data_IF_890022286962
#
_entry.id   IF_890022286962
#
_cell.length_a   1.000
_cell.length_b   1.000
_cell.length_c   1.000
_cell.angle_alpha   90.00
_cell.angle_beta   90.00
_cell.angle_gamma   90.00
#
_symmetry.space_group_name_H-M   'P 1'
#
loop_
_entity.id
_entity.type
_entity.pdbx_description
1 polymer ?
#
# COMPACT_ATOMS: atom_id res chain seq x y z
N UNK A 1 -17.87 2.61 -10.33
CA UNK A 1 -16.06 3.12 -10.30
C UNK A 1 -15.62 4.19 -11.37
N UNK A 2 -14.26 4.90 -10.55
CA UNK A 2 -13.97 5.17 -11.58
C UNK A 2 -12.72 5.27 -11.32
N UNK A 3 -11.70 5.00 -12.81
CA UNK A 3 -10.39 4.51 -12.63
C UNK A 3 -9.23 6.19 -11.98
N UNK A 4 -8.80 6.09 -10.99
CA UNK A 4 -7.82 6.98 -10.64
C UNK A 4 -6.20 6.98 -11.34
N UNK A 5 -5.81 8.32 -11.36
CA UNK A 5 -4.55 8.80 -11.69
C UNK A 5 -4.16 9.69 -11.46
N UNK A 6 -2.55 9.25 -10.59
CA UNK A 6 -1.97 10.24 -9.70
C UNK A 6 -1.08 10.70 -10.19
N UNK A 7 -0.82 12.00 -9.63
CA UNK A 7 0.28 13.06 -10.24
C UNK A 7 1.43 13.12 -9.93
N UNK A 8 2.58 13.43 -9.67
CA UNK A 8 3.90 14.42 -9.00
C UNK A 8 4.46 15.36 -10.13
N UNK A 9 4.43 16.86 -9.55
CA UNK A 9 5.04 17.41 -10.47
C UNK A 9 4.58 17.91 -11.97
N UNK A 10 3.22 17.58 -11.73
CA UNK A 10 2.64 17.20 -12.98
C UNK A 10 2.66 16.31 -14.02
N UNK A 11 3.07 15.22 -13.48
CA UNK A 11 3.78 14.36 -14.17
C UNK A 11 2.95 12.85 -13.76
N UNK A 12 1.72 12.03 -14.84
CA UNK A 12 1.49 10.87 -14.41
C UNK A 12 1.97 9.97 -14.30
N UNK A 13 2.01 9.22 -12.89
CA UNK A 13 2.73 8.42 -12.01
C UNK A 13 2.08 6.75 -12.98
N UNK A 14 2.21 6.69 -14.42
CA UNK A 14 1.49 5.81 -14.99
C UNK A 14 2.45 4.19 -14.72
N UNK A 15 3.39 4.38 -14.52
CA UNK A 15 4.11 2.86 -14.30
C UNK A 15 4.62 2.33 -12.91
N UNK A 16 4.59 3.36 -11.89
CA UNK A 16 5.52 3.82 -10.97
C UNK A 16 4.49 3.33 -9.89
N UNK A 17 3.41 3.76 -9.88
CA UNK A 17 1.94 3.64 -9.28
C UNK A 17 0.75 3.12 -10.09
N UNK A 18 0.31 2.31 -9.58
CA UNK A 18 -0.69 1.35 -10.51
C UNK A 18 -2.01 2.64 -10.19
N UNK A 19 -2.93 2.33 -11.71
CA UNK A 19 -3.87 3.50 -11.67
C UNK A 19 -5.43 2.68 -11.25
N UNK A 20 -5.64 2.17 -9.88
CA UNK A 20 -6.95 1.70 -9.65
C UNK A 20 -8.01 2.04 -9.80
N UNK A 21 -9.14 1.44 -10.05
CA UNK A 21 -10.93 1.77 -9.91
C UNK A 21 -10.81 1.72 -8.71
N UNK A 22 -11.62 3.32 -7.99
CA UNK A 22 -11.99 3.94 -7.26
C UNK A 22 -13.85 3.81 -7.12
N UNK A 23 -14.26 3.11 -5.92
CA UNK A 23 -15.72 4.08 -5.55
C UNK A 23 -15.50 4.92 -5.25
N UNK A 24 -16.34 5.67 -5.67
CA UNK A 24 -16.40 7.27 -5.50
C UNK A 24 -17.62 7.71 -5.66
N UNK A 25 -18.78 7.51 -6.16
CA UNK A 25 -20.13 7.44 -6.61
C UNK A 25 -20.79 6.10 -5.87
N UNK A 26 -22.05 6.61 -4.88
CA UNK A 26 -22.41 5.63 -3.86
C UNK A 26 -23.60 6.24 -3.29
N UNK A 27 -24.42 5.12 -2.68
CA UNK A 27 -25.80 5.76 -1.93
C UNK A 27 -24.75 4.76 -0.66
N UNK A 28 -25.20 6.30 0.64
CA UNK A 28 -24.55 6.13 1.52
C UNK A 28 -25.17 4.77 2.48
N UNK A 29 -26.19 4.41 2.53
CA UNK A 29 -26.99 3.41 3.02
C UNK A 29 -26.30 1.92 2.35
N UNK A 30 -26.07 1.76 1.28
CA UNK A 30 -25.38 0.77 1.29
C UNK A 30 -23.97 0.77 0.48
N UNK A 31 -23.03 1.45 1.44
CA UNK A 31 -21.51 1.20 1.08
C UNK A 31 -21.29 1.52 2.69
N UNK A 32 -20.01 0.48 3.23
CA UNK A 32 -19.00 0.70 4.49
C UNK A 32 -17.97 0.18 3.97
N UNK A 33 -17.11 1.12 5.13
CA UNK A 33 -15.54 1.06 5.17
C UNK A 33 -15.16 -0.33 6.17
N UNK A 34 -14.36 -1.00 5.28
CA UNK A 34 -13.35 -1.98 6.45
C UNK A 34 -12.09 -1.18 6.26
N UNK A 35 -11.35 -2.15 7.53
CA UNK A 35 -10.33 -1.47 8.04
C UNK A 35 -9.96 -0.15 8.24
N UNK A 36 -9.14 0.06 9.35
CA UNK A 36 -8.57 1.32 10.10
C UNK A 36 -7.96 2.25 9.15
N UNK A 37 -6.95 1.15 8.76
CA UNK A 37 -5.42 1.79 7.74
C UNK A 37 -5.81 1.26 6.24
N UNK A 38 -5.83 2.70 5.19
CA UNK A 38 -6.66 2.24 4.15
C UNK A 38 -7.74 1.53 3.74
N UNK A 39 -8.69 2.39 4.64
CA UNK A 39 -9.81 1.77 4.06
C UNK A 39 -10.61 1.43 3.04
N UNK A 40 -10.98 0.04 3.23
CA UNK A 40 -11.82 -0.64 1.46
C UNK A 40 -13.08 -0.12 1.35
N UNK A 41 -13.67 0.07 0.35
CA UNK A 41 -15.23 0.95 0.48
C UNK A 41 -15.48 -0.81 -0.26
N UNK A 42 -16.75 -1.14 0.82
CA UNK A 42 -17.65 -2.36 0.29
C UNK A 42 -19.01 -1.89 0.03
N UNK A 43 -19.48 -2.36 -1.05
CA UNK A 43 -20.66 -1.73 -1.63
C UNK A 43 -21.64 -2.99 -1.66
N UNK A 44 -22.83 -2.95 -0.92
CA UNK A 44 -23.78 -4.00 -1.29
C UNK A 44 -25.05 -3.68 -2.43
N UNK A 45 -24.85 -4.48 -3.76
CA UNK A 45 -25.09 -4.66 -4.64
C UNK A 45 -24.16 -4.77 -6.00
N UNK A 46 -24.83 -4.17 -7.30
CA UNK A 46 -23.99 -4.00 -8.36
C UNK A 46 -23.05 -2.32 -8.14
N UNK A 47 -22.07 -3.09 -8.62
CA UNK A 47 -21.02 -1.61 -9.16
C UNK A 47 -21.11 -1.09 -10.65
N UNK A 48 -20.86 -0.26 -11.43
CA UNK A 48 -21.17 -0.08 -12.61
C UNK A 48 -19.62 0.70 -12.55
N UNK A 49 -18.94 1.10 -13.75
CA UNK A 49 -18.09 2.00 -14.12
C UNK A 49 -17.89 3.23 -15.06
N UNK A 50 -17.83 4.61 -14.89
CA UNK A 50 -17.98 5.47 -15.16
C UNK A 50 -16.50 5.67 -16.17
N UNK A 51 -16.89 6.09 -17.48
CA UNK A 51 -15.78 6.55 -18.50
C UNK A 51 -15.09 7.69 -18.15
N UNK A 52 -13.85 8.01 -18.08
CA UNK A 52 -13.24 9.51 -17.62
C UNK A 52 -11.61 8.88 -16.55
N UNK A 53 -11.17 9.63 -16.23
CA UNK A 53 -10.47 9.73 -15.03
C UNK A 53 -10.76 10.48 -13.90
N UNK A 54 -10.24 10.66 -12.48
CA UNK A 54 -10.17 11.03 -11.28
C UNK A 54 -8.61 11.49 -11.12
N UNK A 55 -8.19 12.71 -11.57
CA UNK A 55 -7.13 13.08 -11.42
C UNK A 55 -6.85 13.21 -9.83
N UNK A 56 -5.81 12.71 -9.43
CA UNK A 56 -5.33 12.71 -8.09
C UNK A 56 -3.84 13.33 -7.63
N UNK A 57 -3.51 14.55 -6.62
CA UNK A 57 -2.62 15.29 -6.59
C UNK A 57 -1.74 14.85 -5.28
N UNK A 58 -1.54 13.74 -4.80
CA UNK A 58 -0.99 13.62 -3.57
C UNK A 58 -0.38 14.68 -2.66
N UNK A 59 0.37 15.39 -3.35
CA UNK A 59 1.28 16.34 -2.79
C UNK A 59 0.93 17.44 -3.37
N UNK A 60 -0.19 17.87 -3.33
CA UNK A 60 -0.77 19.30 -3.85
C UNK A 60 -0.71 20.27 -2.32
N UNK A 61 -0.29 19.69 -1.78
CA UNK A 61 0.27 20.13 -0.08
C UNK A 61 1.50 20.16 0.33
N UNK A 62 2.54 19.78 -0.86
CA UNK A 62 3.97 20.20 -0.58
C UNK A 62 4.37 18.92 0.21
N UNK A 63 5.61 18.34 0.26
CA UNK A 63 6.42 16.94 0.09
C UNK A 63 6.41 17.14 1.53
N UNK A 64 6.36 18.41 2.46
CA UNK A 64 6.96 18.13 4.03
C UNK A 64 5.20 17.66 4.57
N UNK A 65 4.05 18.08 4.26
CA UNK A 65 2.60 17.67 4.41
C UNK A 65 2.90 16.12 3.85
N UNK A 66 3.55 15.49 3.20
CA UNK A 66 3.37 13.88 2.54
C UNK A 66 4.29 13.57 3.49
N UNK A 67 5.24 13.75 3.91
CA UNK A 67 5.92 13.04 4.97
C UNK A 67 5.29 12.52 6.37
N UNK A 68 5.05 13.88 6.87
CA UNK A 68 4.32 13.86 8.27
C UNK A 68 3.07 12.86 8.15
N UNK A 69 2.59 12.95 7.12
CA UNK A 69 1.13 12.05 7.06
C UNK A 69 1.82 10.68 6.97
N UNK A 70 2.72 10.11 6.19
CA UNK A 70 3.10 8.86 5.78
C UNK A 70 3.99 8.73 7.16
N UNK A 71 4.45 9.42 8.04
CA UNK A 71 5.00 9.17 9.32
C UNK A 71 3.72 8.94 10.16
N UNK A 72 2.90 9.21 10.28
CA UNK A 72 1.80 9.01 11.34
C UNK A 72 1.30 7.47 10.39
N UNK A 73 1.19 7.62 9.13
CA UNK A 73 0.77 6.15 8.76
C UNK A 73 1.70 4.68 8.79
N UNK A 74 2.44 5.24 8.93
CA UNK A 74 3.78 4.32 9.57
C UNK A 74 3.72 3.84 10.55
N UNK A 75 3.27 4.55 11.85
CA UNK A 75 2.95 4.05 13.22
C UNK A 75 1.96 3.15 13.21
N UNK A 76 0.67 2.90 12.23
CA UNK A 76 -0.49 2.21 12.15
C UNK A 76 -0.10 1.00 11.48
N UNK A 77 0.98 1.31 10.43
CA UNK A 77 1.28 -0.19 9.86
C UNK A 77 2.01 -0.95 10.72
N UNK A 78 3.26 -0.40 11.38
CA UNK A 78 4.04 -1.07 12.47
C UNK A 78 3.45 -2.16 13.29
N UNK A 79 1.81 -1.39 14.19
CA UNK A 79 1.39 -1.58 15.01
C UNK A 79 -0.05 -2.98 14.09
N UNK A 80 -0.03 -2.76 12.94
CA UNK A 80 -1.16 -3.92 12.58
C UNK A 80 0.12 -5.04 12.13
N UNK A 81 1.04 -4.84 11.51
CA UNK A 81 1.94 -6.04 11.66
C UNK A 81 2.05 -6.37 13.24
N UNK A 82 1.93 -5.94 14.09
CA UNK A 82 2.75 -6.41 15.30
C UNK A 82 1.86 -7.38 15.89
N UNK A 83 0.20 -6.81 15.27
CA UNK A 83 -1.12 -7.61 15.91
C UNK A 83 -1.43 -8.62 14.98
N UNK A 84 -1.07 -8.42 13.50
CA UNK A 84 -0.80 -9.70 12.92
C UNK A 84 -0.44 -10.87 13.13
N UNK A 85 0.85 -10.47 13.30
CA UNK A 85 1.79 -11.24 14.16
C UNK A 85 1.70 -12.15 15.22
N UNK A 86 1.11 -11.71 16.26
CA UNK A 86 0.15 -12.28 18.13
C UNK A 86 -0.74 -13.05 16.95
N UNK A 87 -1.77 -12.03 16.40
CA UNK A 87 -2.97 -13.44 15.96
C UNK A 87 -2.46 -14.51 15.11
N UNK A 88 -1.48 -14.26 14.41
CA UNK A 88 -1.32 -15.60 13.82
C UNK A 88 0.02 -16.24 14.17
N UNK A 89 0.52 -16.35 15.16
CA UNK A 89 1.91 -16.74 16.07
C UNK A 89 1.87 -17.86 15.87
N UNK A 90 0.94 -19.39 16.02
CA UNK A 90 0.42 -20.52 15.50
C UNK A 90 0.45 -20.84 13.90
N UNK A 91 0.34 -19.80 13.06
CA UNK A 91 -0.24 -19.82 11.65
C UNK A 91 1.12 -20.04 10.56
N UNK A 92 2.12 -20.86 11.02
CA UNK A 92 3.25 -21.25 9.79
C UNK A 92 4.33 -19.70 9.50
N UNK A 93 5.23 -19.99 9.69
CA UNK A 93 6.41 -19.16 9.59
C UNK A 93 6.55 -18.49 7.77
N UNK A 94 7.18 -17.67 7.27
CA UNK A 94 7.61 -17.62 5.77
C UNK A 94 6.91 -18.50 4.70
N UNK A 95 7.84 -19.60 4.83
CA UNK A 95 7.46 -21.31 3.81
C UNK A 95 5.41 -21.19 3.80
N UNK A 96 4.92 -20.77 5.16
CA UNK A 96 3.56 -21.41 4.89
C UNK A 96 2.76 -20.28 4.22
N UNK A 97 3.25 -18.86 4.36
CA UNK A 97 2.54 -17.69 4.05
C UNK A 97 2.81 -17.69 2.01
N UNK A 98 4.44 -18.01 2.12
CA UNK A 98 4.26 -18.54 0.63
C UNK A 98 3.83 -19.37 -0.23
N UNK A 99 3.69 -20.36 0.23
CA UNK A 99 2.44 -21.55 -0.39
C UNK A 99 1.22 -21.09 0.10
N UNK A 100 0.66 -20.70 0.64
CA UNK A 100 -0.67 -20.07 0.39
C UNK A 100 -1.18 -18.93 0.01
N UNK A 101 -0.04 -17.92 -0.45
CA UNK A 101 -0.09 -16.84 -1.30
C UNK A 101 0.07 -17.62 -3.04
N UNK A 102 0.74 -18.80 -3.07
CA UNK A 102 0.79 -19.06 -4.57
C UNK A 102 -0.51 -19.91 -4.82
N UNK A 103 -1.47 -20.79 -3.82
CA UNK A 103 -2.34 -21.63 -3.86
C UNK A 103 -3.59 -20.39 -3.77
N UNK A 104 -3.67 -19.64 -2.83
CA UNK A 104 -4.97 -18.47 -2.60
C UNK A 104 -5.65 -18.59 -4.25
N UNK A 105 -6.95 -19.00 -4.58
CA UNK A 105 -8.22 -18.32 -5.35
C UNK A 105 -8.39 -16.96 -5.67
N UNK A 106 -8.53 -16.72 -4.24
CA UNK A 106 -8.93 -15.35 -3.64
C UNK A 106 -8.16 -14.33 -3.81
N UNK A 107 -8.10 -13.09 -4.51
CA UNK A 107 -7.29 -12.06 -4.38
C UNK A 107 -6.95 -11.65 -3.16
N UNK A 108 -7.92 -11.12 -2.32
CA UNK A 108 -7.60 -10.74 -1.31
C UNK A 108 -6.75 -11.62 -0.17
N UNK A 109 -7.06 -12.97 0.09
CA UNK A 109 -6.36 -13.96 0.41
C UNK A 109 -5.09 -13.86 0.11
N UNK A 110 -4.62 -13.82 -1.27
CA UNK A 110 -3.55 -14.03 -1.63
C UNK A 110 -2.67 -12.46 -1.57
N UNK A 111 -3.20 -11.71 -1.63
CA UNK A 111 -2.79 -10.24 -1.38
C UNK A 111 -2.07 -10.21 0.16
N UNK A 112 -3.10 -10.84 1.15
CA UNK A 112 -2.64 -10.45 2.64
C UNK A 112 -1.29 -11.48 2.54
N UNK A 113 -1.57 -12.81 1.99
CA UNK A 113 0.13 -13.47 1.97
C UNK A 113 0.96 -13.16 1.78
N UNK A 114 1.12 -12.08 0.45
CA UNK A 114 1.89 -11.74 0.00
C UNK A 114 2.60 -10.38 0.81
N UNK A 115 1.67 -10.09 1.41
CA UNK A 115 2.38 -8.35 2.35
C UNK A 115 2.72 -9.59 3.22
N UNK A 116 2.49 -10.53 3.86
CA UNK A 116 2.84 -10.93 5.33
C UNK A 116 4.23 -11.84 4.61
N UNK A 117 4.38 -12.44 3.29
CA UNK A 117 5.97 -12.72 3.22
C UNK A 117 7.20 -11.36 3.05
N UNK A 118 6.06 -10.12 2.58
CA UNK A 118 7.08 -8.80 2.07
C UNK A 118 7.58 -8.14 3.22
N UNK A 119 6.87 -8.45 4.59
CA UNK A 119 6.76 -7.77 6.11
C UNK A 119 8.06 -8.59 6.43
N UNK A 120 8.52 -9.79 6.39
CA UNK A 120 9.49 -10.46 6.84
C UNK A 120 10.48 -10.57 6.27
N UNK A 121 10.80 -10.26 4.81
CA UNK A 121 12.14 -9.93 4.01
C UNK A 121 12.95 -8.82 4.56
N UNK A 122 14.11 -9.03 4.41
CA UNK A 122 15.00 -7.94 5.13
C UNK A 122 15.35 -7.09 3.92
N UNK A 123 15.64 -5.91 4.52
CA UNK A 123 16.26 -5.10 3.27
C UNK A 123 15.03 -4.40 2.63
N UNK A 124 13.80 -4.40 3.53
CA UNK A 124 12.28 -4.37 2.67
C UNK A 124 12.25 -2.96 1.86
N UNK A 125 13.40 -1.45 2.56
CA UNK A 125 13.58 -0.73 1.88
C UNK A 125 13.53 -0.03 0.61
N UNK A 126 15.10 -0.83 0.47
CA UNK A 126 15.69 -1.59 -1.29
C UNK A 126 14.66 -2.38 -2.11
N UNK A 127 14.28 -3.12 -1.60
CA UNK A 127 13.13 -4.20 -2.19
C UNK A 127 12.21 -3.27 -2.99
N UNK A 128 11.46 -2.65 -2.05
CA UNK A 128 10.85 -1.73 -2.12
C UNK A 128 11.30 -0.95 -3.37
N UNK A 129 12.35 0.11 -3.54
CA UNK A 129 12.70 0.93 -4.48
C UNK A 129 12.75 0.34 -5.65
N UNK A 130 13.22 -1.17 -5.79
CA UNK A 130 13.74 -1.92 -6.46
C UNK A 130 12.35 -2.47 -7.54
N UNK A 131 11.23 -2.53 -6.70
CA UNK A 131 10.57 -3.59 -7.65
C UNK A 131 9.25 -2.00 -7.64
N UNK A 132 9.42 -0.98 -7.84
CA UNK A 132 8.54 0.50 -7.94
C UNK A 132 9.90 0.84 -9.54
N UNK A 133 10.89 1.12 -9.29
CA UNK A 133 11.86 1.54 -10.07
C UNK A 133 12.03 0.11 -11.02
N UNK A 134 12.22 -1.24 -11.17
CA UNK A 134 12.78 -2.45 -12.45
C UNK A 134 11.22 -2.59 -12.75
N UNK A 135 10.96 -3.67 -11.76
CA UNK A 135 9.16 -4.42 -12.19
C UNK A 135 8.41 -3.60 -12.71
N UNK A 136 8.09 -2.72 -12.01
CA UNK A 136 7.01 -1.79 -12.58
C UNK A 136 7.14 -0.38 -13.55
N UNK A 137 8.79 -0.47 -13.71
CA UNK A 137 9.29 0.19 -15.23
C UNK A 137 9.24 1.42 -14.53
N UNK A 138 9.04 2.20 -13.37
CA UNK A 138 8.77 3.67 -13.08
C UNK A 138 10.18 4.42 -13.21
N UNK A 139 11.13 4.23 -13.33
CA UNK A 139 12.28 4.77 -14.49
C UNK A 139 11.86 5.26 -15.81
N UNK A 140 10.44 4.96 -16.05
CA UNK A 140 9.75 5.23 -17.49
C UNK A 140 9.01 6.47 -17.22
N UNK A 141 8.38 6.96 -15.73
CA UNK A 141 7.96 8.00 -15.49
C UNK A 141 8.69 8.74 -15.08
N UNK A 142 10.14 8.99 -15.73
CA UNK A 142 11.71 9.40 -15.45
C UNK A 142 11.46 10.03 -13.73
N UNK A 143 11.86 11.39 -13.77
CA UNK A 143 12.21 12.58 -12.29
C UNK A 143 11.01 11.59 -11.70
N UNK A 144 9.38 12.03 -11.68
CA UNK A 144 8.69 11.88 -10.76
C UNK A 144 8.51 10.49 -10.52
N UNK A 145 8.63 9.25 -11.61
CA UNK A 145 9.25 7.92 -11.28
C UNK A 145 9.64 7.71 -10.04
N UNK A 146 11.06 8.34 -10.35
CA UNK A 146 12.19 7.87 -9.07
C UNK A 146 11.63 8.49 -7.85
N UNK A 147 11.72 10.18 -8.13
CA UNK A 147 11.09 10.26 -6.66
C UNK A 147 9.87 9.53 -5.69
N UNK A 148 9.24 9.06 -6.90
CA UNK A 148 7.82 8.53 -5.79
C UNK A 148 8.44 7.03 -5.20
N UNK A 149 8.80 6.33 -6.18
CA UNK A 149 9.82 5.14 -5.49
C UNK A 149 11.13 5.26 -4.54
N UNK A 150 11.18 6.40 -4.78
CA UNK A 150 12.22 6.75 -3.28
C UNK A 150 10.98 7.18 -2.14
N UNK A 151 10.46 7.84 -2.62
CA UNK A 151 9.58 8.27 -1.36
C UNK A 151 8.91 7.18 -0.55
N UNK A 152 8.54 6.24 -1.41
CA UNK A 152 8.35 5.14 -0.81
C UNK A 152 9.10 4.15 0.01
N UNK A 153 9.85 3.71 -0.78
CA UNK A 153 11.22 3.20 0.29
C UNK A 153 11.56 4.07 1.43
N UNK A 154 11.71 5.47 1.28
CA UNK A 154 11.88 6.04 3.05
C UNK A 154 10.26 6.22 3.68
N UNK A 155 9.10 5.73 3.05
CA UNK A 155 7.89 5.13 3.94
C UNK A 155 7.91 4.18 4.30
N UNK A 156 8.19 3.02 3.74
CA UNK A 156 8.83 1.65 3.82
C UNK A 156 9.80 1.02 4.90
N UNK A 157 10.94 2.34 4.80
CA UNK A 157 11.94 2.47 6.17
C UNK A 157 11.47 2.63 7.38
N UNK A 158 10.21 4.30 7.71
CA UNK A 158 9.79 4.25 8.60
C UNK A 158 8.85 2.96 9.64
N UNK A 159 7.84 2.46 8.77
CA UNK A 159 7.52 0.97 9.36
C UNK A 159 8.83 0.62 9.90
N UNK A 160 9.56 -0.06 8.85
CA UNK A 160 10.54 -1.01 9.92
C UNK A 160 11.59 -0.66 11.12
N UNK A 161 11.57 0.48 11.27
CA UNK A 161 12.11 1.22 12.36
C UNK A 161 10.59 1.10 13.36
N UNK A 162 9.74 1.65 13.26
CA UNK A 162 9.20 1.48 13.98
C UNK A 162 7.98 0.51 14.67
N UNK A 163 8.15 -0.87 13.72
CA UNK A 163 8.09 -2.08 14.09
C UNK A 163 9.22 -3.01 14.91
N UNK A 164 10.07 -2.30 14.93
CA UNK A 164 11.53 -2.76 15.61
C UNK A 164 11.21 -2.18 16.98
N UNK A 165 11.14 -0.61 17.36
CA UNK A 165 11.01 -0.11 18.03
C UNK A 165 9.68 -1.04 19.13
N UNK A 166 8.19 -1.10 18.44
CA UNK A 166 7.12 -2.29 19.04
C UNK A 166 7.78 -3.23 19.37
N UNK A 167 8.46 -4.28 18.88
CA UNK A 167 8.91 -5.52 19.54
C UNK A 167 9.93 -5.00 20.37
N UNK A 168 10.88 -4.39 20.59
CA UNK A 168 11.85 -4.38 21.49
C UNK A 168 11.20 -4.03 22.54
N UNK A 169 10.02 -2.96 22.51
CA UNK A 169 9.43 -2.61 23.78
C UNK A 169 10.12 -1.19 24.15
N UNK A 170 10.31 -0.24 23.27
CA UNK A 170 10.25 1.29 23.34
C UNK A 170 11.51 1.36 24.65
N UNK A 171 12.68 1.08 24.61
CA UNK A 171 14.23 1.84 25.36
C UNK A 171 13.88 2.53 25.16
#
# INVERSE_FOLDING_TARGET
MVQRRDFLNSTWLRHVQTSPFYLRLFLPQHMRYERLVNPISIVDGPAGSVTGYLDHYPFSKGYSHWLARHNSYSSFEAQQIIANRQAHANNGGLFHHLSAALRAKDFHERRFHQKEVFYRLPGRPFIKFFLLCMLKRGFLDGRAGLTYATLQSIYEYFIVLKTRELEHGGR
#
